data_IF_143806599732
#
_entry.id   IF_143806599732
#
_cell.length_a   1.000
_cell.length_b   1.000
_cell.length_c   1.000
_cell.angle_alpha   90.00
_cell.angle_beta   90.00
_cell.angle_gamma   90.00
#
_symmetry.space_group_name_H-M   'P 1'
#
loop_
_entity.id
_entity.type
_entity.pdbx_description
1 polymer ?
#
# COMPACT_ATOMS: atom_id res chain seq x y z
N UNK A 1 -16.00 -45.09 30.80
CA UNK A 1 -16.35 -43.92 31.82
C UNK A 1 -15.58 -42.77 30.61
N UNK A 2 -16.47 -41.96 30.14
CA UNK A 2 -16.93 -40.91 30.59
C UNK A 2 -16.21 -39.77 31.07
N UNK A 3 -15.81 -38.56 30.79
CA UNK A 3 -16.50 -38.04 29.71
C UNK A 3 -16.50 -36.37 30.10
N UNK A 4 -16.41 -35.55 29.04
CA UNK A 4 -16.64 -34.41 29.30
C UNK A 4 -15.44 -33.01 29.08
N UNK A 5 -15.24 -32.29 28.55
CA UNK A 5 -15.99 -31.36 27.57
C UNK A 5 -16.28 -30.20 28.21
N UNK A 6 -16.18 -29.25 28.56
CA UNK A 6 -16.56 -27.95 29.45
C UNK A 6 -15.65 -26.79 29.25
N UNK A 7 -15.24 -26.49 28.12
CA UNK A 7 -14.77 -24.96 28.01
C UNK A 7 -16.08 -24.34 27.57
N UNK A 8 -16.43 -23.63 28.58
CA UNK A 8 -17.57 -22.48 29.35
C UNK A 8 -17.26 -21.59 27.99
N UNK A 9 -18.54 -22.00 27.10
CA UNK A 9 -18.71 -20.43 25.83
C UNK A 9 -19.50 -19.93 27.27
N UNK A 10 -18.23 -19.07 26.82
CA UNK A 10 -18.86 -17.17 27.90
C UNK A 10 -19.90 -17.14 27.00
N UNK A 11 -21.16 -17.30 27.18
CA UNK A 11 -21.87 -16.05 26.50
C UNK A 11 -22.05 -15.27 26.73
N UNK A 12 -21.28 -14.07 25.97
CA UNK A 12 -21.36 -12.52 26.18
C UNK A 12 -22.64 -11.95 25.93
N UNK A 13 -23.47 -11.80 27.07
CA UNK A 13 -24.88 -11.00 26.90
C UNK A 13 -24.43 -10.48 25.83
N UNK A 14 -24.82 -10.13 24.69
CA UNK A 14 -24.98 -9.32 23.43
C UNK A 14 -25.20 -7.82 24.24
N UNK A 15 -24.84 -7.00 24.55
CA UNK A 15 -25.18 -5.81 24.71
C UNK A 15 -26.29 -5.80 24.04
N UNK A 16 -27.54 -4.67 24.68
CA UNK A 16 -29.29 -4.75 24.11
C UNK A 16 -28.81 -3.57 23.05
N UNK A 17 -28.20 -3.69 21.76
CA UNK A 17 -28.30 -2.63 21.33
C UNK A 17 -30.02 -1.69 21.29
N UNK A 18 -30.00 -0.68 20.82
CA UNK A 18 -30.88 0.50 21.29
C UNK A 18 -31.61 -0.19 19.97
N UNK A 19 -33.11 -0.52 20.41
CA UNK A 19 -34.44 -0.76 18.97
C UNK A 19 -34.48 0.36 17.81
N UNK A 20 -34.04 1.84 18.35
CA UNK A 20 -33.86 2.81 17.30
C UNK A 20 -32.61 2.79 16.44
N UNK A 21 -31.22 1.85 16.88
CA UNK A 21 -29.83 2.10 16.15
C UNK A 21 -30.61 0.99 15.29
N UNK A 22 -31.34 -0.09 15.48
CA UNK A 22 -31.48 -1.44 14.22
C UNK A 22 -32.46 -1.26 13.16
N UNK A 23 -33.19 0.11 13.45
CA UNK A 23 -34.32 1.17 12.50
C UNK A 23 -33.54 1.49 11.22
N UNK A 24 -32.10 1.93 11.32
CA UNK A 24 -31.20 2.51 10.66
C UNK A 24 -29.94 1.62 10.43
N UNK A 25 -29.52 1.05 9.20
CA UNK A 25 -29.11 -0.06 8.72
C UNK A 25 -27.43 0.71 8.74
N UNK A 26 -27.55 1.82 8.71
CA UNK A 26 -26.14 2.82 8.73
C UNK A 26 -25.87 2.77 10.33
N UNK A 27 -26.47 3.29 11.38
CA UNK A 27 -26.36 3.29 12.45
C UNK A 27 -26.04 2.20 12.98
N UNK A 28 -27.04 1.29 12.74
CA UNK A 28 -26.18 -0.61 13.35
C UNK A 28 -25.01 -0.63 12.43
N UNK A 29 -24.58 -0.12 11.31
CA UNK A 29 -23.11 -0.79 10.83
C UNK A 29 -22.06 0.23 11.58
N UNK A 30 -22.23 1.71 11.94
CA UNK A 30 -21.27 2.09 13.16
C UNK A 30 -20.83 1.41 14.46
N UNK A 31 -22.23 1.21 14.97
CA UNK A 31 -21.96 0.25 16.52
C UNK A 31 -21.28 -0.36 16.51
N UNK A 32 -21.75 -1.60 15.31
CA UNK A 32 -20.78 -3.30 14.98
C UNK A 32 -19.19 -2.59 14.85
N UNK A 33 -19.28 -1.81 13.84
CA UNK A 33 -18.14 -1.41 13.39
C UNK A 33 -17.05 -0.85 14.61
N UNK A 34 -17.44 -0.42 15.50
CA UNK A 34 -16.95 0.25 16.83
C UNK A 34 -16.39 -0.92 17.74
N UNK A 35 -17.27 -2.07 17.66
CA UNK A 35 -16.52 -3.46 18.24
C UNK A 35 -16.32 -4.51 17.67
N UNK A 36 -15.72 -4.14 16.36
CA UNK A 36 -15.36 -5.13 15.17
C UNK A 36 -13.90 -5.16 15.78
N UNK A 37 -13.87 -6.46 16.10
CA UNK A 37 -11.73 -6.82 16.48
C UNK A 37 -10.79 -6.70 15.37
N UNK A 38 -11.45 -6.85 14.11
CA UNK A 38 -10.43 -6.98 13.28
C UNK A 38 -10.38 -5.39 12.49
N UNK A 39 -10.97 -4.03 13.23
CA UNK A 39 -10.91 -3.11 12.80
C UNK A 39 -9.55 -2.24 12.67
N UNK A 40 -8.53 -2.46 13.57
CA UNK A 40 -7.79 -2.00 13.85
C UNK A 40 -6.76 -2.67 12.87
N UNK A 41 -6.63 -4.33 12.41
CA UNK A 41 -6.17 -4.71 11.24
C UNK A 41 -6.63 -3.94 10.32
N UNK A 42 -8.03 -3.60 9.58
CA UNK A 42 -8.21 -3.19 8.52
C UNK A 42 -7.72 -1.12 8.45
N UNK A 43 -7.81 -0.94 9.67
CA UNK A 43 -7.32 0.48 9.45
C UNK A 43 -5.68 0.63 9.32
N UNK A 44 -4.85 -0.15 9.90
CA UNK A 44 -3.35 -0.69 9.68
C UNK A 44 -3.07 -1.18 8.00
N UNK A 45 -3.96 -1.65 7.60
CA UNK A 45 -3.61 -2.12 5.91
C UNK A 45 -3.81 -1.02 4.92
N UNK A 46 -4.85 0.19 5.35
CA UNK A 46 -4.78 1.29 4.85
C UNK A 46 -3.54 1.99 5.32
N UNK A 47 -3.11 2.21 5.99
CA UNK A 47 -1.90 2.67 6.55
C UNK A 47 -0.77 2.05 5.52
N UNK A 48 -0.32 0.55 5.22
CA UNK A 48 0.32 0.48 4.78
C UNK A 48 0.11 0.70 3.20
N UNK A 49 -0.91 0.50 2.94
CA UNK A 49 -1.31 0.74 1.38
C UNK A 49 -0.95 2.38 0.96
N UNK A 50 -1.18 3.04 1.89
CA UNK A 50 -0.71 4.38 1.79
C UNK A 50 0.42 4.72 1.89
N UNK A 51 1.42 4.01 2.62
CA UNK A 51 3.00 4.57 2.70
C UNK A 51 3.65 3.61 1.53
N UNK A 52 2.94 2.76 0.91
CA UNK A 52 3.35 1.99 -0.38
C UNK A 52 2.84 2.48 -2.05
N UNK A 53 2.34 3.61 -1.54
CA UNK A 53 1.81 4.62 -2.65
C UNK A 53 2.72 5.46 -3.04
N UNK A 54 3.08 6.13 -1.41
CA UNK A 54 4.51 7.04 -0.90
C UNK A 54 5.78 6.76 -1.46
N UNK A 55 5.74 5.94 -1.08
CA UNK A 55 6.97 4.85 -1.88
C UNK A 55 7.35 4.76 -3.20
N UNK A 56 6.17 4.51 -4.06
CA UNK A 56 6.00 4.64 -5.45
C UNK A 56 5.72 5.55 -5.51
N UNK A 57 5.61 7.01 -5.57
CA UNK A 57 5.91 7.87 -6.15
C UNK A 57 7.27 8.65 -5.78
N UNK A 58 7.73 8.08 -4.69
CA UNK A 58 9.55 8.29 -4.74
C UNK A 58 9.96 7.96 -5.35
N UNK A 59 10.10 6.58 -5.75
CA UNK A 59 10.81 5.63 -6.93
C UNK A 59 10.33 6.35 -8.18
N UNK A 60 9.49 6.69 -8.57
CA UNK A 60 8.62 7.19 -9.36
C UNK A 60 9.72 8.44 -9.81
N UNK A 61 9.86 9.32 -8.93
CA UNK A 61 10.71 10.27 -8.94
C UNK A 61 11.97 10.47 -8.90
N UNK A 62 12.77 9.31 -8.56
CA UNK A 62 14.19 8.66 -8.35
C UNK A 62 14.46 8.27 -10.00
N UNK A 63 13.42 7.49 -10.26
CA UNK A 63 13.83 6.68 -11.66
C UNK A 63 13.84 8.00 -13.04
N UNK A 64 12.86 9.11 -12.95
CA UNK A 64 12.78 10.02 -13.61
C UNK A 64 13.90 11.17 -13.62
N UNK A 65 14.10 11.50 -12.50
CA UNK A 65 15.95 11.77 -12.25
C UNK A 65 16.95 11.13 -12.34
N UNK A 66 17.07 10.25 -12.29
CA UNK A 66 18.22 9.67 -13.00
C UNK A 66 18.17 9.12 -14.38
N UNK A 67 16.76 9.51 -15.61
CA UNK A 67 16.81 9.28 -16.89
C UNK A 67 17.11 11.04 -17.27
N UNK A 68 17.28 11.73 -16.87
CA UNK A 68 17.25 13.43 -16.60
C UNK A 68 18.73 13.87 -16.53
N UNK A 69 19.01 12.58 -15.54
CA UNK A 69 21.01 12.90 -15.11
C UNK A 69 21.24 12.05 -16.22
N UNK A 70 21.38 11.34 -16.59
CA UNK A 70 21.76 10.22 -18.22
C UNK A 70 21.67 11.44 -19.59
N UNK A 71 20.43 12.21 -19.52
CA UNK A 71 20.50 13.11 -20.74
C UNK A 71 21.47 13.88 -20.56
N UNK A 72 21.52 14.28 -19.18
CA UNK A 72 22.48 15.86 -19.26
C UNK A 72 23.90 15.42 -19.10
N UNK A 73 24.50 14.49 -18.71
CA UNK A 73 26.25 14.05 -19.34
C UNK A 73 26.10 13.39 -20.32
N UNK A 74 25.16 12.97 -20.32
CA UNK A 74 25.39 12.79 -22.57
C UNK A 74 25.72 14.37 -23.24
N UNK A 75 24.91 15.52 -23.16
CA UNK A 75 24.70 16.63 -23.36
C UNK A 75 26.87 17.20 -22.91
N UNK A 76 26.81 17.22 -21.80
CA UNK A 76 28.37 17.67 -21.21
C UNK A 76 29.52 16.53 -22.21
N UNK A 77 28.89 15.06 -22.39
CA UNK A 77 30.45 15.06 -23.42
C UNK A 77 30.35 15.04 -24.32
N UNK A 78 28.95 15.43 -25.08
CA UNK A 78 28.82 16.01 -26.51
C UNK A 78 29.73 17.36 -26.72
N UNK A 79 29.36 18.66 -25.84
CA UNK A 79 30.38 19.85 -25.45
C UNK A 79 31.29 19.36 -25.52
N UNK A 80 31.65 18.61 -24.74
CA UNK A 80 33.66 18.63 -24.45
C UNK A 80 33.97 18.23 -26.07
N UNK A 81 33.07 16.84 -26.60
CA UNK A 81 33.96 16.82 -27.84
C UNK A 81 34.00 17.89 -28.83
N UNK A 82 32.74 18.93 -29.05
CA UNK A 82 32.61 19.86 -29.51
C UNK A 82 33.54 20.89 -29.49
N UNK A 83 33.94 21.34 -28.08
CA UNK A 83 35.11 22.13 -27.84
C UNK A 83 36.18 21.83 -28.45
N UNK A 84 36.56 20.14 -28.02
CA UNK A 84 37.84 19.57 -28.13
C UNK A 84 38.31 20.26 -30.12
N UNK A 85 37.18 19.82 -30.77
CA UNK A 85 37.41 19.68 -32.23
C UNK A 85 37.25 21.03 -32.13
N UNK A 86 36.64 21.95 -31.94
CA UNK A 86 37.24 23.68 -32.04
C UNK A 86 38.84 23.88 -31.82
N UNK A 87 39.06 23.39 -30.36
CA UNK A 87 40.44 24.18 -30.03
C UNK A 87 41.55 23.05 -30.57
N UNK A 88 41.55 22.14 -32.27
CA UNK A 88 42.03 21.67 -32.89
C UNK A 88 43.25 20.39 -32.09
N UNK A 89 43.01 20.19 -30.47
CA UNK A 89 43.48 19.33 -29.90
C UNK A 89 43.55 17.86 -30.39
N UNK A 90 44.24 16.91 -30.89
CA UNK A 90 44.43 16.03 -31.38
C UNK A 90 44.12 15.16 -30.12
N UNK A 91 43.89 13.63 -29.95
CA UNK A 91 42.88 12.80 -28.71
C UNK A 91 44.81 12.12 -28.80
N UNK A 92 45.26 12.37 -27.76
CA UNK A 92 46.64 12.16 -26.90
C UNK A 92 45.82 11.03 -26.48
N UNK A 93 46.60 9.76 -26.45
CA UNK A 93 45.69 8.44 -25.65
C UNK A 93 46.42 8.79 -23.85
N UNK A 94 45.53 9.10 -22.68
CA UNK A 94 45.84 9.65 -21.57
C UNK A 94 45.79 10.67 -21.22
N UNK A 95 45.58 11.66 -21.94
CA UNK A 95 45.16 13.09 -22.13
C UNK A 95 44.44 13.68 -21.11
N UNK A 96 44.21 14.36 -20.15
CA UNK A 96 42.99 15.16 -19.01
C UNK A 96 41.93 15.11 -19.52
N UNK A 97 41.02 15.28 -20.88
CA UNK A 97 40.07 15.23 -21.44
C UNK A 97 39.56 14.06 -21.77
N UNK A 98 40.42 12.96 -22.01
CA UNK A 98 40.12 11.52 -22.09
C UNK A 98 39.60 10.90 -20.49
N UNK A 99 40.36 11.22 -19.55
CA UNK A 99 39.63 11.38 -17.63
C UNK A 99 38.29 11.87 -17.62
N UNK A 100 38.27 13.00 -18.11
CA UNK A 100 37.52 13.47 -17.96
C UNK A 100 35.83 12.90 -18.32
N UNK A 101 36.40 12.56 -19.50
CA UNK A 101 34.80 11.88 -20.62
C UNK A 101 34.87 10.32 -20.17
N UNK A 102 35.75 9.71 -19.15
CA UNK A 102 35.46 8.52 -19.24
C UNK A 102 35.08 8.41 -17.46
N UNK A 103 35.57 9.65 -16.74
CA UNK A 103 34.58 10.07 -15.53
C UNK A 103 32.94 9.98 -15.63
N UNK A 104 32.57 10.94 -17.10
CA UNK A 104 31.15 11.21 -17.68
C UNK A 104 30.66 9.85 -17.73
N UNK A 105 31.29 8.80 -18.55
CA UNK A 105 31.03 7.51 -19.13
C UNK A 105 30.66 6.45 -17.39
N UNK A 106 31.64 7.21 -16.58
CA UNK A 106 31.46 6.26 -15.72
C UNK A 106 30.30 6.55 -14.61
N UNK A 107 30.08 8.27 -14.38
CA UNK A 107 28.27 8.34 -14.14
C UNK A 107 27.54 8.22 -14.92
N UNK A 108 27.26 7.82 -16.48
CA UNK A 108 26.31 7.82 -17.32
C UNK A 108 25.77 6.07 -16.42
N UNK A 109 27.01 5.14 -16.06
CA UNK A 109 26.63 3.96 -15.77
C UNK A 109 26.22 3.70 -14.43
N UNK A 110 26.20 4.60 -13.38
CA UNK A 110 26.07 4.26 -12.17
C UNK A 110 24.72 5.32 -11.99
N UNK A 111 24.12 6.10 -12.87
CA UNK A 111 22.96 6.49 -12.94
C UNK A 111 22.08 5.14 -13.98
N UNK A 112 22.01 4.30 -14.92
CA UNK A 112 21.48 3.55 -15.62
C UNK A 112 21.42 2.39 -14.19
N UNK A 113 22.48 1.88 -13.54
CA UNK A 113 21.94 1.22 -12.51
C UNK A 113 20.76 1.97 -11.48
N UNK A 114 20.97 3.08 -10.88
CA UNK A 114 20.26 3.68 -10.40
C UNK A 114 18.69 3.71 -11.03
N UNK A 115 18.47 3.87 -12.34
CA UNK A 115 17.34 3.85 -13.13
C UNK A 115 16.56 2.55 -13.09
N UNK A 116 17.78 1.26 -13.24
CA UNK A 116 17.05 0.22 -13.51
C UNK A 116 16.70 -0.63 -11.93
N UNK A 117 17.32 -0.15 -10.78
CA UNK A 117 16.97 -0.53 -9.12
C UNK A 117 15.66 0.54 -9.09
N UNK A 118 15.44 1.24 -9.13
CA UNK A 118 14.49 1.75 -8.94
C UNK A 118 13.24 1.87 -9.66
N UNK A 119 13.24 1.09 -11.11
CA UNK A 119 12.78 0.54 -12.16
C UNK A 119 11.80 -0.70 -11.43
N UNK A 120 12.87 -1.30 -11.18
CA UNK A 120 12.95 -2.77 -10.89
C UNK A 120 11.68 -2.88 -9.06
N UNK A 121 12.13 -1.36 -8.32
CA UNK A 121 11.01 -1.52 -6.76
C UNK A 121 10.15 -0.55 -7.64
N UNK A 122 10.02 0.11 -8.26
CA UNK A 122 8.47 0.39 -9.14
C UNK A 122 7.60 -0.89 -9.24
N UNK A 123 7.87 -1.76 -9.88
CA UNK A 123 7.35 -2.90 -10.54
C UNK A 123 7.18 -3.96 -9.47
N UNK A 124 7.74 -3.64 -8.14
CA UNK A 124 7.68 -4.50 -6.64
C UNK A 124 6.37 -3.76 -6.33
N UNK A 125 6.53 -3.05 -5.63
CA UNK A 125 5.24 -2.00 -5.19
C UNK A 125 4.14 -1.59 -6.09
N UNK A 126 4.17 -1.79 -7.18
CA UNK A 126 2.89 -2.31 -7.94
C UNK A 126 2.15 -3.36 -7.66
N UNK A 127 3.28 -4.42 -7.73
CA UNK A 127 2.41 -6.03 -7.53
C UNK A 127 1.94 -6.11 -6.02
N UNK A 128 2.62 -5.30 -4.97
CA UNK A 128 2.32 -5.08 -3.36
C UNK A 128 0.93 -4.27 -3.15
N UNK A 129 0.99 -3.30 -4.27
CA UNK A 129 -0.30 -2.33 -4.23
C UNK A 129 -1.27 -3.79 -4.62
N UNK A 130 -1.10 -4.23 -5.66
CA UNK A 130 -2.34 -5.07 -5.93
C UNK A 130 -2.61 -6.30 -5.12
N UNK A 131 -1.78 -6.50 -4.37
CA UNK A 131 -2.21 -7.93 -3.57
C UNK A 131 -2.77 -7.11 -2.32
N UNK A 132 -2.54 -5.77 -1.61
CA UNK A 132 -2.72 -5.28 -0.46
C UNK A 132 -4.61 -4.52 -1.21
N UNK A 133 -4.58 -3.96 -2.15
CA UNK A 133 -5.94 -3.25 -2.71
C UNK A 133 -7.26 -4.97 -2.66
N UNK A 134 -6.31 -5.98 -2.84
CA UNK A 134 -7.29 -7.40 -3.34
C UNK A 134 -7.17 -7.85 -1.58
N UNK A 135 -6.70 -7.84 -1.00
CA UNK A 135 -7.13 -8.45 0.77
C UNK A 135 -7.58 -7.01 1.23
N UNK A 136 -7.82 -5.87 0.90
CA UNK A 136 -8.72 -5.04 1.55
C UNK A 136 -10.13 -5.55 1.20
N UNK A 137 -10.28 -5.62 -0.38
CA UNK A 137 -11.46 -5.64 -1.06
C UNK A 137 -11.93 -7.26 -0.30
N UNK A 138 -11.58 -8.40 -0.23
CA UNK A 138 -11.90 -9.66 0.41
C UNK A 138 -12.40 -8.82 2.29
N UNK A 139 -11.20 -8.48 3.12
CA UNK A 139 -11.67 -7.75 4.04
C UNK A 139 -13.18 -7.20 4.23
N UNK A 140 -13.30 -6.32 3.64
CA UNK A 140 -14.51 -5.45 3.15
C UNK A 140 -15.78 -6.77 3.19
N UNK A 141 -15.48 -7.44 2.30
CA UNK A 141 -16.67 -8.64 1.67
C UNK A 141 -17.26 -9.47 3.15
N UNK A 142 -15.94 -9.72 4.17
CA UNK A 142 -16.14 -10.59 4.72
C UNK A 142 -16.39 -9.54 6.65
N UNK A 143 -16.42 -8.03 6.40
CA UNK A 143 -16.80 -6.83 6.96
C UNK A 143 -18.59 -6.99 6.67
N UNK A 144 -18.78 -7.10 5.81
CA UNK A 144 -19.96 -6.66 5.41
C UNK A 144 -20.70 -8.26 5.52
N UNK A 145 -20.53 -9.41 5.43
CA UNK A 145 -20.94 -10.56 5.83
C UNK A 145 -21.34 -10.82 7.45
N UNK A 146 -20.37 -10.26 8.29
CA UNK A 146 -20.19 -10.36 9.59
C UNK A 146 -21.24 -9.27 10.22
N UNK A 147 -21.23 -8.34 9.49
CA UNK A 147 -22.38 -7.27 10.14
C UNK A 147 -23.86 -7.92 9.58
N UNK A 148 -23.97 -8.37 8.63
CA UNK A 148 -25.32 -8.93 8.48
C UNK A 148 -25.76 -10.36 9.13
N UNK A 149 -24.78 -10.84 9.22
CA UNK A 149 -25.37 -12.29 10.38
C UNK A 149 -25.27 -11.93 11.90
N UNK A 150 -24.68 -10.46 12.35
CA UNK A 150 -25.16 -10.14 13.63
C UNK A 150 -26.31 -8.84 13.35
N UNK A 151 -26.33 -8.73 12.63
CA UNK A 151 -28.09 -7.59 12.34
C UNK A 151 -29.09 -8.69 12.61
N UNK A 152 -29.02 -9.42 11.64
CA UNK A 152 -29.88 -10.59 11.68
C UNK A 152 -30.43 -10.81 13.25
N UNK A 153 -28.97 -11.12 13.97
CA UNK A 153 -29.13 -12.04 14.92
C UNK A 153 -29.75 -10.66 16.10
N UNK A 154 -29.62 -9.71 16.24
CA UNK A 154 -29.76 -8.34 16.80
C UNK A 154 -31.15 -8.21 16.85
N UNK A 155 -31.79 -8.25 15.46
CA UNK A 155 -33.46 -7.94 15.18
C UNK A 155 -34.25 -9.04 15.52
N UNK A 156 -33.50 -10.54 15.28
CA UNK A 156 -34.31 -11.81 15.96
C UNK A 156 -34.09 -11.76 17.46
N UNK A 157 -33.06 -11.03 18.09
CA UNK A 157 -33.41 -11.10 19.65
C UNK A 157 -34.42 -10.12 20.02
N UNK A 158 -34.04 -8.87 19.17
CA UNK A 158 -35.25 -8.05 19.58
C UNK A 158 -36.65 -8.45 19.63
N UNK A 159 -37.13 -9.26 18.61
CA UNK A 159 -38.57 -9.68 18.14
C UNK A 159 -38.59 -10.68 19.22
N UNK A 160 -37.84 -11.19 20.04
CA UNK A 160 -38.55 -13.06 21.01
C UNK A 160 -38.45 -11.91 21.86
N UNK A 161 -37.58 -10.74 22.75
CA UNK A 161 -37.74 -10.32 24.07
C UNK A 161 -38.97 -8.87 23.63
N UNK A 162 -39.35 -8.86 22.58
CA UNK A 162 -40.84 -8.01 22.69
C UNK A 162 -41.83 -9.10 22.35
N UNK A 163 -42.25 -10.18 22.25
CA UNK A 163 -42.95 -11.43 22.04
C UNK A 163 -43.36 -11.83 23.61
N UNK A 164 -42.11 -12.15 24.16
CA UNK A 164 -41.84 -12.36 25.49
C UNK A 164 -42.31 -11.28 26.93
N UNK A 165 -42.16 -10.23 26.24
CA UNK A 165 -42.95 -8.86 27.77
C UNK A 165 -44.13 -8.29 27.11
N UNK A 166 -45.07 -9.24 26.12
CA UNK A 166 -46.42 -8.97 25.60
C UNK A 166 -47.27 -10.20 26.43
N UNK A 167 -46.72 -10.82 26.74
CA UNK A 167 -47.33 -12.18 27.21
C UNK A 167 -46.99 -11.83 28.71
#
# INVERSE_FOLDING_TARGET
RRGGGGEGAEALAAPLVDPEVLRDKAKAFEVFRSTYAKNDAIEANKAVLKSKYDEAKSAGEAVNEARGQISRVKALIEQLRVERAMQGVQEEEGGEACEEEERHKSDIERHKAMYKDNFSKLRDLKGEIESIQQHMEKQRGTLQKDFEGWFNLMVRQHKSSRRQANV
#
